data_IF_703849138094
#
_entry.id   IF_703849138094
#
_cell.length_a   1.000
_cell.length_b   1.000
_cell.length_c   1.000
_cell.angle_alpha   90.00
_cell.angle_beta   90.00
_cell.angle_gamma   90.00
#
_symmetry.space_group_name_H-M   'P 1'
#
loop_
_entity.id
_entity.type
_entity.pdbx_description
1 polymer ?
2 non-polymer ?
3 non-polymer ?
#
# COMPACT_ATOMS: atom_id res chain seq x y z
N UNK A 211 -14.12 39.65 3.98
CA UNK A 211 -14.35 39.12 5.32
C UNK A 211 -13.55 37.83 5.55
N UNK A 212 -12.59 37.89 6.48
CA UNK A 212 -11.68 36.77 6.69
C UNK A 212 -12.37 35.61 7.39
N UNK A 213 -13.34 35.89 8.26
CA UNK A 213 -13.99 34.82 9.00
C UNK A 213 -14.77 33.89 8.07
N UNK A 214 -15.44 34.43 7.05
CA UNK A 214 -16.21 33.58 6.15
C UNK A 214 -15.30 32.84 5.15
N UNK A 215 -14.20 33.45 4.72
CA UNK A 215 -13.27 32.77 3.83
C UNK A 215 -12.64 31.57 4.51
N UNK A 216 -12.53 31.60 5.84
CA UNK A 216 -12.10 30.42 6.61
C UNK A 216 -13.28 29.55 7.06
N UNK A 217 -14.51 30.06 7.00
CA UNK A 217 -15.69 29.23 7.26
C UNK A 217 -15.76 28.07 6.26
N UNK A 218 -15.73 28.39 4.96
CA UNK A 218 -15.91 27.38 3.93
C UNK A 218 -14.60 26.73 3.48
N UNK A 219 -13.45 27.29 3.86
CA UNK A 219 -12.20 26.58 3.64
C UNK A 219 -12.10 25.37 4.57
N UNK A 220 -12.59 25.50 5.80
CA UNK A 220 -12.46 24.41 6.76
C UNK A 220 -13.56 23.36 6.65
N UNK A 221 -14.74 23.71 6.16
CA UNK A 221 -15.80 22.70 6.11
C UNK A 221 -15.84 21.93 4.79
N UNK A 222 -15.54 22.57 3.66
CA UNK A 222 -15.41 21.78 2.44
C UNK A 222 -14.32 20.73 2.59
N UNK A 223 -13.26 21.03 3.35
CA UNK A 223 -12.33 19.99 3.78
C UNK A 223 -13.07 18.92 4.58
N UNK A 224 -13.90 19.35 5.52
CA UNK A 224 -14.61 18.40 6.37
C UNK A 224 -15.50 17.51 5.52
N UNK A 225 -16.24 18.11 4.58
CA UNK A 225 -17.19 17.38 3.76
C UNK A 225 -16.50 16.56 2.66
N UNK A 226 -15.60 17.19 1.88
CA UNK A 226 -14.81 16.43 0.91
C UNK A 226 -14.08 15.26 1.58
N UNK A 227 -13.68 15.44 2.82
CA UNK A 227 -12.90 14.44 3.53
C UNK A 227 -13.71 13.41 4.31
N UNK A 228 -14.95 13.70 4.67
CA UNK A 228 -15.75 12.66 5.30
C UNK A 228 -16.31 11.73 4.23
N UNK A 229 -16.87 12.28 3.15
CA UNK A 229 -17.42 11.44 2.10
C UNK A 229 -16.29 10.68 1.40
N UNK A 230 -15.22 11.40 1.06
CA UNK A 230 -14.05 10.79 0.47
C UNK A 230 -13.51 9.66 1.33
N UNK A 231 -13.14 9.96 2.57
CA UNK A 231 -12.53 8.94 3.41
C UNK A 231 -13.51 7.89 3.89
N UNK A 232 -14.82 8.12 3.74
CA UNK A 232 -15.78 7.06 4.08
C UNK A 232 -15.90 6.03 2.96
N UNK A 233 -15.78 6.48 1.70
CA UNK A 233 -15.79 5.54 0.57
C UNK A 233 -14.59 4.59 0.62
N UNK A 234 -13.43 5.07 1.06
CA UNK A 234 -12.23 4.24 1.05
C UNK A 234 -12.32 3.14 2.08
N UNK A 235 -12.71 3.49 3.32
CA UNK A 235 -12.99 2.47 4.33
C UNK A 235 -14.01 1.46 3.81
N UNK A 236 -15.07 1.97 3.17
CA UNK A 236 -16.19 1.14 2.78
C UNK A 236 -15.81 0.12 1.71
N UNK A 237 -15.23 0.58 0.60
CA UNK A 237 -14.97 -0.31 -0.54
C UNK A 237 -13.89 -1.33 -0.21
N UNK A 238 -12.88 -0.94 0.57
CA UNK A 238 -11.87 -1.92 0.95
C UNK A 238 -12.50 -3.02 1.80
N UNK A 239 -13.63 -2.73 2.45
CA UNK A 239 -14.29 -3.73 3.27
C UNK A 239 -15.33 -4.53 2.49
N UNK A 240 -16.21 -3.87 1.72
CA UNK A 240 -17.31 -4.59 1.09
C UNK A 240 -16.86 -5.44 -0.09
N UNK A 241 -15.73 -5.11 -0.73
CA UNK A 241 -15.31 -5.78 -1.96
C UNK A 241 -14.07 -6.62 -1.71
N UNK A 242 -14.21 -7.95 -1.86
CA UNK A 242 -13.03 -8.81 -1.72
C UNK A 242 -12.03 -8.57 -2.84
N UNK A 243 -12.48 -7.94 -3.94
CA UNK A 243 -11.57 -7.56 -5.01
C UNK A 243 -10.48 -6.63 -4.48
N UNK A 244 -10.83 -5.81 -3.49
CA UNK A 244 -10.05 -4.70 -2.94
C UNK A 244 -9.33 -5.04 -1.64
N UNK A 245 -9.59 -6.19 -1.05
CA UNK A 245 -8.90 -6.53 0.19
C UNK A 245 -7.49 -6.98 -0.18
N UNK A 246 -6.53 -6.07 -0.08
CA UNK A 246 -5.13 -6.37 -0.28
C UNK A 246 -4.34 -5.79 0.89
N UNK A 247 -3.05 -6.08 0.96
CA UNK A 247 -2.28 -5.50 2.06
C UNK A 247 -2.08 -4.00 1.82
N UNK A 248 -1.89 -3.60 0.56
CA UNK A 248 -1.68 -2.18 0.31
C UNK A 248 -2.93 -1.36 0.64
N UNK A 249 -4.12 -1.88 0.28
CA UNK A 249 -5.36 -1.17 0.59
C UNK A 249 -5.68 -1.15 2.09
N UNK A 250 -5.12 -2.07 2.88
CA UNK A 250 -5.38 -2.02 4.32
C UNK A 250 -4.63 -0.86 4.96
N UNK A 251 -3.40 -0.59 4.51
CA UNK A 251 -2.72 0.63 4.91
C UNK A 251 -3.41 1.86 4.35
N UNK A 252 -3.90 1.77 3.11
CA UNK A 252 -4.62 2.88 2.52
C UNK A 252 -5.91 3.17 3.29
N UNK A 253 -6.61 2.13 3.72
CA UNK A 253 -7.76 2.35 4.59
C UNK A 253 -7.32 2.84 5.97
N UNK A 254 -6.12 2.48 6.42
CA UNK A 254 -5.64 2.95 7.73
C UNK A 254 -5.32 4.44 7.69
N UNK A 255 -4.62 4.89 6.65
CA UNK A 255 -4.57 6.31 6.31
C UNK A 255 -5.95 6.94 6.31
N UNK A 256 -6.90 6.33 5.59
CA UNK A 256 -8.26 6.87 5.56
C UNK A 256 -8.83 7.01 6.97
N UNK A 257 -8.57 6.03 7.84
CA UNK A 257 -9.17 6.06 9.18
C UNK A 257 -8.47 7.11 10.03
N UNK A 258 -7.20 7.39 9.73
CA UNK A 258 -6.50 8.47 10.41
C UNK A 258 -7.06 9.83 10.04
N UNK A 259 -7.35 10.04 8.76
CA UNK A 259 -7.84 11.34 8.31
C UNK A 259 -9.33 11.50 8.56
N UNK A 260 -10.05 10.41 8.77
CA UNK A 260 -11.42 10.51 9.22
C UNK A 260 -11.47 11.01 10.66
N UNK A 261 -10.59 10.49 11.50
CA UNK A 261 -10.47 10.95 12.88
C UNK A 261 -10.17 12.45 12.96
N UNK A 262 -9.74 13.06 11.86
CA UNK A 262 -9.41 14.48 11.87
C UNK A 262 -10.50 15.31 11.20
N UNK A 263 -11.15 14.77 10.19
CA UNK A 263 -12.21 15.54 9.54
C UNK A 263 -13.46 15.64 10.42
N UNK A 264 -13.68 14.65 11.29
CA UNK A 264 -14.90 14.61 12.08
C UNK A 264 -14.69 15.02 13.53
N UNK A 265 -13.52 14.76 14.11
CA UNK A 265 -13.29 15.12 15.51
C UNK A 265 -12.58 16.47 15.62
N UNK A 266 -11.43 16.61 14.98
CA UNK A 266 -10.59 17.79 15.14
C UNK A 266 -11.08 19.00 14.37
N UNK A 267 -11.09 18.91 13.05
CA UNK A 267 -11.52 20.01 12.21
C UNK A 267 -12.88 20.62 12.60
N UNK A 268 -13.85 19.85 13.12
CA UNK A 268 -15.08 20.50 13.57
C UNK A 268 -14.91 21.44 14.77
N UNK A 269 -14.18 21.03 15.81
CA UNK A 269 -13.99 21.88 16.98
C UNK A 269 -12.93 22.95 16.76
N UNK A 270 -11.93 22.65 15.93
CA UNK A 270 -10.96 23.65 15.51
C UNK A 270 -11.62 24.86 14.90
N UNK A 271 -12.51 24.63 13.91
CA UNK A 271 -13.26 25.71 13.27
C UNK A 271 -13.89 26.65 14.28
N UNK A 272 -14.61 26.10 15.26
CA UNK A 272 -15.37 26.95 16.18
C UNK A 272 -14.46 27.71 17.13
N UNK A 273 -13.29 27.16 17.46
CA UNK A 273 -12.33 27.89 18.29
C UNK A 273 -11.62 28.99 17.50
N UNK A 274 -11.68 28.94 16.17
CA UNK A 274 -11.06 29.97 15.34
C UNK A 274 -12.04 31.10 15.03
N UNK A 275 -13.26 30.74 14.64
CA UNK A 275 -14.25 31.73 14.21
C UNK A 275 -14.74 32.57 15.38
N UNK A 276 -15.19 31.89 16.44
CA UNK A 276 -15.70 32.59 17.62
C UNK A 276 -14.57 33.25 18.39
N UNK A 277 -13.43 32.57 18.52
CA UNK A 277 -12.33 33.06 19.30
C UNK A 277 -12.30 32.57 20.73
N UNK A 278 -13.39 31.97 21.20
CA UNK A 278 -13.47 31.42 22.56
C UNK A 278 -13.61 29.91 22.47
N UNK A 279 -12.89 29.21 23.35
CA UNK A 279 -13.03 27.76 23.50
C UNK A 279 -14.27 27.47 24.35
N UNK A 280 -15.32 26.99 23.72
CA UNK A 280 -16.61 26.80 24.37
C UNK A 280 -16.88 25.34 24.75
N UNK A 281 -15.99 24.42 24.43
CA UNK A 281 -16.15 23.03 24.84
C UNK A 281 -15.44 22.81 26.18
N UNK A 282 -15.35 21.55 26.63
CA UNK A 282 -14.84 21.27 27.95
C UNK A 282 -13.33 21.41 28.03
N UNK A 283 -12.78 21.20 29.23
CA UNK A 283 -11.32 21.10 29.37
C UNK A 283 -10.77 19.74 29.00
N UNK A 284 -11.61 18.70 28.96
CA UNK A 284 -11.13 17.40 28.49
C UNK A 284 -10.80 17.49 27.00
N UNK A 285 -11.68 18.13 26.22
CA UNK A 285 -11.46 18.26 24.79
C UNK A 285 -10.28 19.17 24.48
N UNK A 286 -10.03 20.18 25.32
CA UNK A 286 -8.87 21.06 25.13
C UNK A 286 -7.57 20.26 25.15
N UNK A 287 -7.55 19.12 25.85
CA UNK A 287 -6.41 18.22 25.82
C UNK A 287 -6.46 17.25 24.64
N UNK A 288 -7.66 16.84 24.22
CA UNK A 288 -7.77 15.64 23.41
C UNK A 288 -7.71 15.93 21.92
N UNK A 289 -8.23 17.07 21.49
CA UNK A 289 -8.21 17.41 20.08
C UNK A 289 -6.79 17.69 19.58
N UNK A 290 -5.92 18.39 20.33
CA UNK A 290 -4.52 18.44 19.90
C UNK A 290 -3.82 17.09 19.92
N UNK A 291 -4.20 16.21 20.85
CA UNK A 291 -3.67 14.85 20.86
C UNK A 291 -4.18 14.05 19.66
N UNK A 292 -5.49 14.10 19.41
CA UNK A 292 -6.06 13.42 18.25
C UNK A 292 -5.54 13.97 16.92
N UNK A 293 -5.03 15.21 16.91
CA UNK A 293 -4.43 15.72 15.69
C UNK A 293 -3.00 15.22 15.52
N UNK A 294 -2.20 15.33 16.57
CA UNK A 294 -0.85 14.80 16.50
C UNK A 294 -0.84 13.30 16.28
N UNK A 295 -1.82 12.60 16.83
CA UNK A 295 -1.91 11.17 16.66
C UNK A 295 -2.08 10.80 15.19
N UNK A 296 -2.84 11.61 14.45
CA UNK A 296 -3.12 11.30 13.06
C UNK A 296 -1.89 11.47 12.17
N UNK A 297 -1.19 12.59 12.30
CA UNK A 297 -0.05 12.80 11.41
C UNK A 297 1.05 11.77 11.64
N UNK A 298 1.16 11.24 12.87
CA UNK A 298 2.13 10.18 13.10
C UNK A 298 1.68 8.85 12.49
N UNK A 299 0.40 8.48 12.63
CA UNK A 299 -0.05 7.23 12.02
C UNK A 299 0.05 7.35 10.51
N UNK A 300 -0.22 8.54 9.97
CA UNK A 300 -0.07 8.73 8.53
C UNK A 300 1.39 8.54 8.11
N UNK A 301 2.31 9.20 8.81
CA UNK A 301 3.72 9.11 8.44
C UNK A 301 4.27 7.71 8.63
N UNK A 302 3.86 7.03 9.70
CA UNK A 302 4.24 5.62 9.86
C UNK A 302 3.59 4.76 8.76
N UNK A 303 2.32 4.99 8.44
CA UNK A 303 1.65 4.16 7.43
C UNK A 303 2.23 4.36 6.03
N UNK A 304 2.57 5.59 5.65
CA UNK A 304 3.13 5.81 4.33
C UNK A 304 4.52 5.20 4.20
N UNK A 305 5.30 5.26 5.28
CA UNK A 305 6.65 4.70 5.29
C UNK A 305 6.61 3.18 5.14
N UNK A 306 5.62 2.53 5.77
CA UNK A 306 5.42 1.10 5.60
C UNK A 306 4.99 0.78 4.16
N UNK A 307 4.13 1.61 3.57
CA UNK A 307 3.69 1.32 2.21
C UNK A 307 4.89 1.33 1.27
N UNK A 308 5.80 2.28 1.46
CA UNK A 308 6.90 2.45 0.52
C UNK A 308 7.90 1.32 0.61
N UNK A 309 8.20 0.88 1.84
CA UNK A 309 9.14 -0.21 2.05
C UNK A 309 8.57 -1.55 1.57
N UNK A 310 7.29 -1.80 1.84
CA UNK A 310 6.69 -3.05 1.41
C UNK A 310 6.72 -3.17 -0.12
N UNK A 311 6.35 -2.09 -0.82
CA UNK A 311 6.43 -2.11 -2.27
C UNK A 311 7.86 -2.38 -2.75
N UNK A 312 8.84 -1.68 -2.16
CA UNK A 312 10.22 -1.90 -2.57
C UNK A 312 10.61 -3.36 -2.41
N UNK A 313 10.13 -4.01 -1.33
CA UNK A 313 10.49 -5.42 -1.09
C UNK A 313 9.81 -6.36 -2.10
N UNK A 314 8.54 -6.09 -2.45
CA UNK A 314 7.86 -6.93 -3.43
C UNK A 314 8.51 -6.82 -4.79
N UNK A 315 9.10 -5.66 -5.08
CA UNK A 315 9.66 -5.43 -6.41
C UNK A 315 11.05 -6.08 -6.55
N UNK A 316 11.82 -6.24 -5.45
CA UNK A 316 13.10 -6.94 -5.61
C UNK A 316 12.90 -8.45 -5.56
N UNK A 317 11.99 -8.92 -4.70
CA UNK A 317 11.73 -10.36 -4.63
C UNK A 317 10.83 -10.81 -5.76
N UNK A 318 10.39 -9.89 -6.63
CA UNK A 318 9.53 -10.17 -7.80
C UNK A 318 8.23 -10.83 -7.35
N UNK A 319 7.74 -10.43 -6.20
CA UNK A 319 6.57 -11.04 -5.59
C UNK A 319 5.37 -10.11 -5.62
N UNK A 320 4.20 -10.70 -5.42
CA UNK A 320 2.99 -9.92 -5.31
C UNK A 320 2.57 -9.68 -3.87
N UNK A 321 3.13 -10.45 -2.92
CA UNK A 321 3.11 -10.11 -1.50
C UNK A 321 4.41 -10.56 -0.83
N UNK A 322 4.95 -9.69 0.01
CA UNK A 322 5.93 -10.08 1.00
C UNK A 322 5.29 -10.14 2.38
N UNK A 323 4.60 -9.07 2.79
CA UNK A 323 3.95 -9.02 4.10
C UNK A 323 2.55 -9.65 4.04
N UNK A 324 2.26 -10.50 5.02
CA UNK A 324 0.98 -11.18 5.11
C UNK A 324 -0.15 -10.24 5.55
N UNK A 325 -1.36 -10.58 5.11
CA UNK A 325 -2.55 -9.85 5.54
C UNK A 325 -2.76 -9.89 7.04
N UNK A 326 -2.13 -10.82 7.76
CA UNK A 326 -2.34 -10.83 9.20
C UNK A 326 -1.22 -10.11 9.95
N UNK A 327 0.00 -10.04 9.39
CA UNK A 327 1.01 -9.14 9.96
C UNK A 327 0.63 -7.67 9.72
N UNK A 328 0.02 -7.37 8.57
CA UNK A 328 -0.42 -6.00 8.28
C UNK A 328 -1.37 -5.46 9.36
N UNK A 329 -2.20 -6.31 9.96
CA UNK A 329 -3.04 -5.79 11.05
C UNK A 329 -2.20 -5.51 12.29
N UNK A 330 -1.15 -6.30 12.52
CA UNK A 330 -0.29 -6.11 13.68
C UNK A 330 0.58 -4.85 13.54
N UNK A 331 1.05 -4.55 12.32
CA UNK A 331 1.78 -3.31 12.08
C UNK A 331 0.85 -2.10 12.20
N UNK A 332 -0.40 -2.24 11.76
CA UNK A 332 -1.37 -1.17 11.96
C UNK A 332 -1.65 -0.93 13.44
N UNK A 333 -1.57 -1.97 14.27
CA UNK A 333 -1.72 -1.78 15.71
C UNK A 333 -0.57 -1.02 16.34
N UNK A 334 0.65 -1.52 16.16
CA UNK A 334 1.85 -0.80 16.61
C UNK A 334 1.81 0.67 16.21
N UNK A 335 1.36 0.96 14.99
CA UNK A 335 1.39 2.33 14.50
C UNK A 335 0.52 3.23 15.36
N UNK A 336 -0.72 2.82 15.62
CA UNK A 336 -1.58 3.55 16.55
C UNK A 336 -1.02 3.50 17.97
N UNK A 337 -0.46 2.35 18.37
CA UNK A 337 0.13 2.26 19.70
C UNK A 337 1.36 3.13 19.86
N UNK A 338 2.34 2.96 18.95
CA UNK A 338 3.56 3.77 19.00
C UNK A 338 3.24 5.26 18.85
N UNK A 339 2.25 5.61 18.06
CA UNK A 339 1.99 7.03 17.89
C UNK A 339 1.12 7.60 19.00
N UNK A 340 0.30 6.79 19.66
CA UNK A 340 -0.42 7.29 20.83
C UNK A 340 0.53 7.60 21.99
N UNK A 341 1.72 6.98 22.01
CA UNK A 341 2.74 7.34 22.99
C UNK A 341 3.56 8.55 22.55
N UNK A 342 3.87 8.65 21.25
CA UNK A 342 4.71 9.73 20.76
C UNK A 342 4.01 11.08 20.80
N UNK A 343 2.68 11.11 20.86
CA UNK A 343 1.92 12.36 20.82
C UNK A 343 1.25 12.69 22.16
N UNK A 344 1.60 11.99 23.23
CA UNK A 344 1.04 12.27 24.55
C UNK A 344 1.55 13.58 25.16
N UNK A 345 2.81 14.00 24.91
CA UNK A 345 3.17 15.38 25.25
C UNK A 345 2.19 16.43 24.72
N UNK A 346 1.64 16.20 23.53
CA UNK A 346 0.62 17.10 23.00
C UNK A 346 -0.64 17.13 23.88
N UNK A 347 -0.88 16.08 24.67
CA UNK A 347 -2.12 15.96 25.42
C UNK A 347 -1.98 16.44 26.86
N UNK A 348 -0.79 16.34 27.43
CA UNK A 348 -0.57 16.70 28.82
C UNK A 348 -0.13 18.14 28.95
N UNK A 349 0.72 18.62 28.05
CA UNK A 349 1.18 20.00 28.14
C UNK A 349 0.22 20.98 27.47
N UNK A 350 -1.08 20.69 27.51
CA UNK A 350 -2.11 21.66 27.21
C UNK A 350 -2.67 22.20 28.52
N UNK A 351 -3.06 23.48 28.52
CA UNK A 351 -3.60 24.09 29.73
C UNK A 351 -4.96 24.71 29.45
N UNK A 352 -5.87 24.54 30.40
CA UNK A 352 -7.21 25.12 30.35
C UNK A 352 -7.31 26.19 31.43
N UNK A 353 -7.33 27.46 31.04
CA UNK A 353 -7.56 28.50 32.03
C UNK A 353 -7.97 29.79 31.33
N UNK A 354 -8.28 30.80 32.15
CA UNK A 354 -8.86 32.05 31.70
C UNK A 354 -7.76 33.02 31.28
N UNK A 355 -7.99 33.71 30.17
CA UNK A 355 -7.23 34.89 29.76
C UNK A 355 -8.22 35.89 29.18
N UNK A 356 -8.17 37.14 29.65
CA UNK A 356 -9.05 38.18 29.12
C UNK A 356 -8.19 39.16 28.33
N UNK A 357 -8.42 39.20 27.01
CA UNK A 357 -7.79 40.20 26.15
C UNK A 357 -8.16 41.60 26.61
N UNK A 358 -9.45 41.84 26.82
CA UNK A 358 -9.96 43.08 27.42
C UNK A 358 -11.01 42.59 28.43
N UNK A 359 -11.80 43.50 29.20
CA UNK A 359 -12.79 43.01 30.19
C UNK A 359 -14.09 42.42 29.63
N UNK A 360 -13.99 41.58 28.59
CA UNK A 360 -15.07 40.69 28.18
C UNK A 360 -15.31 39.69 29.29
N UNK A 361 -16.56 39.55 29.75
CA UNK A 361 -16.77 38.95 31.06
C UNK A 361 -16.64 37.43 31.03
N UNK A 362 -16.66 36.82 29.85
CA UNK A 362 -16.37 35.39 29.72
C UNK A 362 -15.54 35.16 28.47
N UNK A 363 -14.29 34.72 28.64
CA UNK A 363 -13.49 34.20 27.55
C UNK A 363 -12.42 33.29 28.13
N UNK A 364 -12.15 32.18 27.43
CA UNK A 364 -11.22 31.13 27.87
C UNK A 364 -10.49 30.61 26.65
N UNK A 365 -9.19 30.48 26.74
CA UNK A 365 -8.40 29.95 25.62
C UNK A 365 -7.78 28.61 26.00
N UNK A 366 -7.21 27.96 25.00
CA UNK A 366 -6.59 26.65 25.16
C UNK A 366 -5.23 26.70 24.46
N UNK A 367 -4.16 26.57 25.25
CA UNK A 367 -2.79 26.73 24.76
C UNK A 367 -1.88 25.70 25.41
N UNK A 368 -0.65 25.62 24.89
CA UNK A 368 0.35 24.70 25.39
C UNK A 368 1.12 25.33 26.55
N UNK A 369 1.44 24.52 27.55
CA UNK A 369 2.22 24.97 28.70
C UNK A 369 3.20 23.87 29.10
N UNK A 370 4.49 24.13 28.91
CA UNK A 370 5.70 23.35 29.17
C UNK A 370 6.29 23.69 30.53
N UNK A 371 6.85 22.66 31.22
CA UNK A 371 6.97 22.69 32.68
C UNK A 371 7.41 23.99 33.33
N UNK A 372 8.43 24.64 32.77
CA UNK A 372 8.93 25.85 33.38
C UNK A 372 8.08 27.07 33.07
N UNK A 373 8.16 28.06 33.96
CA UNK A 373 7.49 29.33 33.70
C UNK A 373 8.15 30.09 32.55
N UNK A 374 9.43 29.83 32.31
CA UNK A 374 10.15 30.40 31.17
C UNK A 374 11.03 29.35 30.50
N UNK A 375 10.86 28.08 30.82
CA UNK A 375 11.72 27.01 30.31
C UNK A 375 11.14 26.47 29.01
N UNK A 376 11.76 26.83 27.90
CA UNK A 376 11.27 26.50 26.57
C UNK A 376 11.89 25.23 26.00
N UNK A 377 12.83 24.60 26.72
CA UNK A 377 13.67 23.57 26.11
C UNK A 377 12.88 22.29 25.87
N UNK A 378 12.09 21.83 26.85
CA UNK A 378 11.30 20.62 26.66
C UNK A 378 10.43 20.71 25.40
N UNK A 379 9.87 21.90 25.14
CA UNK A 379 8.97 22.07 24.03
C UNK A 379 9.62 22.23 22.68
N UNK A 380 10.93 22.45 22.62
CA UNK A 380 11.60 22.59 21.34
C UNK A 380 12.28 21.30 20.89
N UNK A 381 12.93 20.57 21.81
CA UNK A 381 13.55 19.31 21.40
C UNK A 381 12.47 18.33 20.93
N UNK A 382 11.32 18.32 21.60
CA UNK A 382 10.19 17.59 21.08
C UNK A 382 9.80 18.13 19.71
N UNK A 383 9.78 19.46 19.56
CA UNK A 383 9.52 20.06 18.27
C UNK A 383 10.72 20.02 17.34
N UNK A 384 11.79 19.35 17.73
CA UNK A 384 12.91 19.12 16.83
C UNK A 384 13.16 17.65 16.58
N UNK A 385 13.07 16.81 17.61
CA UNK A 385 13.19 15.37 17.39
C UNK A 385 12.02 14.85 16.58
N UNK A 386 10.81 15.21 16.97
CA UNK A 386 9.64 14.72 16.23
C UNK A 386 9.66 15.23 14.79
N UNK A 387 10.06 16.49 14.59
CA UNK A 387 10.24 16.98 13.23
C UNK A 387 11.38 16.22 12.53
N UNK A 388 12.36 15.74 13.29
CA UNK A 388 13.45 14.97 12.68
C UNK A 388 13.03 13.52 12.47
N UNK A 389 12.80 12.81 13.57
CA UNK A 389 12.51 11.37 13.52
C UNK A 389 11.22 11.07 12.73
N UNK A 390 10.33 12.07 12.55
CA UNK A 390 9.02 11.84 11.94
C UNK A 390 8.67 12.77 10.79
N UNK A 391 9.61 13.52 10.27
CA UNK A 391 9.33 14.19 9.00
C UNK A 391 10.47 14.12 7.98
N UNK A 392 11.73 14.30 8.37
CA UNK A 392 12.80 14.22 7.38
C UNK A 392 13.37 12.80 7.35
N UNK A 393 13.25 12.08 8.45
CA UNK A 393 13.64 10.67 8.43
C UNK A 393 12.67 9.85 7.58
N UNK A 394 11.36 9.86 7.83
CA UNK A 394 10.48 9.00 7.02
C UNK A 394 10.33 9.49 5.59
N UNK A 395 10.43 10.80 5.34
CA UNK A 395 10.46 11.24 3.94
C UNK A 395 11.80 10.96 3.30
N UNK A 396 12.85 10.76 4.12
CA UNK A 396 14.09 10.24 3.59
C UNK A 396 13.95 8.82 3.11
N UNK A 397 13.42 7.94 3.98
CA UNK A 397 13.23 6.54 3.63
C UNK A 397 12.32 6.39 2.40
N UNK A 398 11.12 6.99 2.46
CA UNK A 398 10.16 6.88 1.36
C UNK A 398 10.80 7.32 0.04
N UNK A 399 11.45 8.48 0.04
CA UNK A 399 12.14 8.95 -1.16
C UNK A 399 13.13 7.91 -1.69
N UNK A 400 13.92 7.32 -0.80
CA UNK A 400 14.91 6.32 -1.20
C UNK A 400 14.21 5.12 -1.84
N UNK A 401 13.15 4.62 -1.22
CA UNK A 401 12.48 3.44 -1.74
C UNK A 401 11.93 3.69 -3.14
N UNK A 402 11.09 4.72 -3.30
CA UNK A 402 10.51 4.99 -4.61
C UNK A 402 11.56 5.35 -5.66
N UNK A 403 12.73 5.84 -5.23
CA UNK A 403 13.79 6.14 -6.19
C UNK A 403 14.38 4.84 -6.74
N UNK A 404 14.66 3.89 -5.85
CA UNK A 404 15.10 2.57 -6.28
C UNK A 404 14.00 1.87 -7.08
N UNK A 405 12.78 1.79 -6.50
CA UNK A 405 11.66 1.15 -7.17
C UNK A 405 11.51 1.66 -8.59
N UNK A 406 11.67 2.97 -8.78
CA UNK A 406 11.37 3.56 -10.07
C UNK A 406 12.35 3.05 -11.13
N UNK A 407 13.66 3.15 -10.88
CA UNK A 407 14.62 2.59 -11.84
C UNK A 407 14.33 1.10 -12.08
N UNK A 408 14.20 0.33 -11.00
CA UNK A 408 13.76 -1.06 -11.10
C UNK A 408 12.64 -1.22 -12.13
N UNK A 409 11.48 -0.57 -11.89
CA UNK A 409 10.33 -0.74 -12.78
C UNK A 409 10.57 -0.24 -14.20
N UNK A 410 11.55 0.63 -14.42
CA UNK A 410 11.76 1.26 -15.73
C UNK A 410 12.71 0.46 -16.62
N UNK A 411 13.77 -0.13 -16.05
CA UNK A 411 14.81 -0.80 -16.81
C UNK A 411 14.97 -2.26 -16.43
N UNK A 412 13.87 -2.88 -16.01
CA UNK A 412 13.89 -4.31 -15.74
C UNK A 412 13.57 -5.07 -17.03
N UNK A 413 14.13 -6.27 -17.13
CA UNK A 413 13.71 -7.25 -18.11
C UNK A 413 13.00 -8.36 -17.34
N UNK A 414 11.87 -8.83 -17.86
CA UNK A 414 11.19 -9.95 -17.18
C UNK A 414 12.05 -11.23 -17.24
N UNK A 415 12.08 -11.95 -16.12
CA UNK A 415 12.77 -13.22 -16.03
C UNK A 415 11.76 -14.35 -15.86
N UNK A 416 11.85 -15.38 -16.72
CA UNK A 416 10.98 -16.53 -16.66
C UNK A 416 11.78 -17.81 -16.40
N UNK A 417 11.21 -18.65 -15.54
CA UNK A 417 11.71 -19.98 -15.28
C UNK A 417 10.71 -20.95 -15.89
N UNK A 418 11.18 -21.89 -16.71
CA UNK A 418 10.33 -23.00 -17.17
C UNK A 418 10.91 -24.30 -16.65
N UNK A 419 10.14 -24.98 -15.82
CA UNK A 419 10.50 -26.29 -15.29
C UNK A 419 9.47 -27.27 -15.78
N UNK A 420 9.91 -28.29 -16.52
CA UNK A 420 9.03 -29.35 -17.01
C UNK A 420 9.55 -30.73 -16.61
N UNK A 421 8.62 -31.69 -16.54
CA UNK A 421 8.93 -33.11 -16.46
C UNK A 421 8.41 -33.86 -17.68
N UNK A 422 9.30 -34.59 -18.37
CA UNK A 422 8.97 -35.16 -19.67
C UNK A 422 9.68 -36.50 -19.88
N UNK A 423 8.92 -37.55 -20.12
CA UNK A 423 9.48 -38.89 -20.27
C UNK A 423 9.76 -39.24 -21.73
N UNK A 424 8.90 -38.82 -22.65
CA UNK A 424 9.14 -39.11 -24.05
C UNK A 424 9.25 -37.84 -24.87
N UNK A 425 9.37 -36.69 -24.21
CA UNK A 425 9.71 -35.44 -24.85
C UNK A 425 8.54 -34.58 -25.26
N UNK A 426 7.29 -34.95 -24.93
CA UNK A 426 6.17 -34.14 -25.40
C UNK A 426 6.08 -32.82 -24.63
N UNK A 427 6.04 -32.88 -23.29
CA UNK A 427 6.10 -31.67 -22.47
C UNK A 427 7.38 -30.89 -22.71
N UNK A 428 8.50 -31.58 -22.96
CA UNK A 428 9.72 -30.87 -23.30
C UNK A 428 9.54 -30.07 -24.58
N UNK A 429 8.94 -30.68 -25.62
CA UNK A 429 8.63 -29.92 -26.84
C UNK A 429 7.68 -28.78 -26.53
N UNK A 430 6.68 -29.00 -25.68
CA UNK A 430 5.78 -27.90 -25.36
C UNK A 430 6.54 -26.76 -24.68
N UNK A 431 7.49 -27.10 -23.82
CA UNK A 431 8.22 -26.09 -23.06
C UNK A 431 9.14 -25.26 -23.96
N UNK A 432 9.77 -25.90 -24.94
CA UNK A 432 10.61 -25.22 -25.92
C UNK A 432 9.81 -24.24 -26.76
N UNK A 433 8.52 -24.47 -26.91
CA UNK A 433 7.64 -23.72 -27.79
C UNK A 433 7.11 -22.50 -27.07
N UNK A 434 6.72 -22.71 -25.82
CA UNK A 434 6.43 -21.61 -24.92
C UNK A 434 7.64 -20.69 -24.84
N UNK A 435 8.81 -21.31 -24.68
CA UNK A 435 9.99 -20.55 -24.36
C UNK A 435 10.42 -19.71 -25.54
N UNK A 436 10.13 -20.16 -26.75
CA UNK A 436 10.54 -19.40 -27.93
C UNK A 436 9.67 -18.16 -28.10
N UNK A 437 8.43 -18.19 -27.57
CA UNK A 437 7.53 -17.05 -27.66
C UNK A 437 7.81 -16.02 -26.55
N UNK A 438 8.13 -16.50 -25.36
CA UNK A 438 8.54 -15.57 -24.31
C UNK A 438 9.89 -14.94 -24.62
N UNK A 439 10.80 -15.65 -25.28
CA UNK A 439 12.04 -15.00 -25.67
C UNK A 439 11.76 -13.94 -26.72
N UNK A 440 10.89 -14.26 -27.68
CA UNK A 440 10.51 -13.29 -28.70
C UNK A 440 9.79 -12.09 -28.14
N UNK A 441 9.35 -12.17 -26.88
CA UNK A 441 8.61 -11.11 -26.19
C UNK A 441 9.50 -10.29 -25.27
N UNK A 442 10.81 -10.51 -25.34
CA UNK A 442 11.75 -9.79 -24.51
C UNK A 442 11.99 -10.35 -23.14
N UNK A 443 11.50 -11.55 -22.83
CA UNK A 443 11.87 -12.21 -21.59
C UNK A 443 13.27 -12.81 -21.67
N UNK A 444 13.94 -12.87 -20.53
CA UNK A 444 15.14 -13.69 -20.39
C UNK A 444 14.69 -15.05 -19.87
N UNK A 445 14.59 -16.06 -20.78
CA UNK A 445 13.96 -17.33 -20.46
C UNK A 445 15.00 -18.31 -19.94
N UNK A 446 14.55 -19.19 -19.05
CA UNK A 446 15.40 -20.17 -18.35
C UNK A 446 14.66 -21.52 -18.35
N UNK A 447 15.01 -22.43 -19.26
CA UNK A 447 14.45 -23.79 -19.28
C UNK A 447 15.30 -24.76 -18.45
N UNK A 448 14.66 -25.49 -17.54
CA UNK A 448 15.34 -26.55 -16.81
C UNK A 448 14.48 -27.80 -16.79
N UNK A 449 15.05 -28.92 -17.18
CA UNK A 449 14.37 -30.19 -16.97
C UNK A 449 14.23 -30.42 -15.47
N UNK A 450 13.05 -30.90 -15.05
CA UNK A 450 12.85 -31.14 -13.62
C UNK A 450 13.88 -32.14 -13.07
N UNK A 451 14.30 -33.09 -13.90
CA UNK A 451 15.33 -34.07 -13.57
C UNK A 451 16.61 -33.44 -13.05
N UNK A 452 16.87 -32.18 -13.36
CA UNK A 452 18.19 -31.62 -13.11
C UNK A 452 18.21 -30.62 -11.96
N UNK A 453 17.08 -30.34 -11.31
CA UNK A 453 16.96 -29.31 -10.28
C UNK A 453 16.70 -29.92 -8.89
N UNK A 454 16.80 -29.06 -7.89
CA UNK A 454 16.39 -29.34 -6.53
C UNK A 454 15.41 -28.23 -6.16
N UNK A 455 14.58 -28.48 -5.15
CA UNK A 455 13.43 -27.60 -5.00
C UNK A 455 13.76 -26.33 -4.19
N UNK A 456 14.85 -26.32 -3.42
CA UNK A 456 15.08 -25.20 -2.53
C UNK A 456 15.46 -23.95 -3.29
N UNK A 457 14.73 -22.87 -3.03
CA UNK A 457 14.97 -21.58 -3.66
C UNK A 457 14.79 -21.53 -5.16
N UNK A 458 14.18 -22.56 -5.76
CA UNK A 458 14.20 -22.71 -7.22
C UNK A 458 13.50 -21.53 -7.88
N UNK A 459 12.45 -21.01 -7.26
CA UNK A 459 11.65 -19.99 -7.90
C UNK A 459 12.19 -18.58 -7.68
N UNK A 460 13.18 -18.43 -6.79
CA UNK A 460 13.61 -17.13 -6.33
C UNK A 460 14.25 -16.32 -7.44
N UNK A 461 13.81 -15.06 -7.57
CA UNK A 461 14.31 -14.17 -8.58
C UNK A 461 13.44 -14.06 -9.82
N UNK A 462 12.45 -14.92 -9.99
CA UNK A 462 11.71 -14.97 -11.24
C UNK A 462 10.38 -14.21 -11.14
N UNK A 463 10.04 -13.50 -12.22
CA UNK A 463 8.74 -12.86 -12.37
C UNK A 463 7.65 -13.87 -12.68
N UNK A 464 7.99 -14.91 -13.43
CA UNK A 464 7.05 -15.89 -13.94
C UNK A 464 7.69 -17.27 -13.90
N UNK A 465 6.99 -18.20 -13.29
CA UNK A 465 7.34 -19.61 -13.31
C UNK A 465 6.25 -20.35 -14.11
N UNK A 466 6.66 -21.10 -15.10
CA UNK A 466 5.75 -22.06 -15.71
C UNK A 466 6.22 -23.45 -15.35
N UNK A 467 5.31 -24.29 -14.84
CA UNK A 467 5.59 -25.69 -14.54
C UNK A 467 4.82 -26.62 -15.47
N UNK A 468 5.53 -27.40 -16.28
CA UNK A 468 4.93 -28.39 -17.18
C UNK A 468 5.15 -29.83 -16.73
N UNK A 469 4.08 -30.61 -16.78
CA UNK A 469 4.13 -31.99 -16.30
C UNK A 469 3.16 -32.85 -17.08
N UNK A 470 3.61 -34.02 -17.55
CA UNK A 470 2.72 -35.03 -18.11
C UNK A 470 2.12 -35.93 -17.03
N UNK A 471 0.95 -36.51 -17.34
CA UNK A 471 0.19 -37.26 -16.35
C UNK A 471 0.35 -38.74 -16.60
N UNK A 472 0.49 -39.50 -15.52
CA UNK A 472 0.82 -40.92 -15.56
C UNK A 472 -0.03 -41.67 -14.52
N UNK A 473 0.42 -42.85 -14.12
CA UNK A 473 -0.30 -43.56 -13.09
C UNK A 473 -1.28 -44.58 -13.64
N UNK A 474 -1.68 -45.50 -12.75
CA UNK A 474 -2.54 -46.61 -13.09
C UNK A 474 -3.74 -46.62 -12.15
N UNK A 475 -4.89 -46.16 -12.66
CA UNK A 475 -6.13 -46.05 -11.90
C UNK A 475 -6.03 -45.06 -10.76
N UNK A 476 -5.22 -44.03 -11.02
CA UNK A 476 -4.88 -42.94 -10.12
C UNK A 476 -3.99 -41.98 -10.90
N UNK A 477 -4.01 -40.71 -10.51
CA UNK A 477 -3.10 -39.72 -11.12
C UNK A 477 -1.74 -39.77 -10.45
N UNK A 478 -0.68 -39.89 -11.25
CA UNK A 478 0.71 -39.78 -10.85
C UNK A 478 1.34 -38.70 -11.70
N UNK A 479 2.27 -37.99 -11.12
CA UNK A 479 3.03 -37.03 -11.91
C UNK A 479 4.09 -37.76 -12.69
N UNK A 480 4.58 -37.10 -13.73
CA UNK A 480 5.82 -37.48 -14.39
C UNK A 480 6.92 -37.70 -13.36
N UNK A 481 7.82 -38.65 -13.64
CA UNK A 481 8.64 -39.20 -12.57
C UNK A 481 9.66 -38.21 -12.02
N UNK A 482 10.24 -37.36 -12.87
CA UNK A 482 11.24 -36.41 -12.36
C UNK A 482 10.60 -35.28 -11.57
N UNK A 483 9.30 -35.04 -11.78
CA UNK A 483 8.60 -33.98 -11.07
C UNK A 483 8.18 -34.35 -9.67
N UNK A 484 8.13 -35.64 -9.34
CA UNK A 484 7.66 -36.03 -8.02
C UNK A 484 8.44 -35.34 -6.91
N UNK A 485 9.76 -35.35 -6.89
CA UNK A 485 10.46 -34.71 -5.77
C UNK A 485 10.22 -33.21 -5.69
N UNK A 486 10.09 -32.55 -6.83
CA UNK A 486 9.80 -31.12 -6.83
C UNK A 486 8.44 -30.84 -6.23
N UNK A 487 7.45 -31.67 -6.57
CA UNK A 487 6.11 -31.58 -5.99
C UNK A 487 6.14 -31.90 -4.50
N UNK A 488 6.94 -32.87 -4.06
CA UNK A 488 6.93 -33.21 -2.65
C UNK A 488 7.59 -32.15 -1.79
N UNK A 489 8.36 -31.24 -2.41
CA UNK A 489 9.13 -30.22 -1.74
C UNK A 489 8.73 -28.84 -2.21
N UNK A 490 7.58 -28.75 -2.89
CA UNK A 490 7.16 -27.52 -3.52
C UNK A 490 7.09 -26.35 -2.55
N UNK A 491 7.00 -26.62 -1.24
CA UNK A 491 6.96 -25.57 -0.23
C UNK A 491 8.32 -24.93 0.04
N UNK A 492 9.42 -25.52 -0.42
CA UNK A 492 10.72 -24.88 -0.25
C UNK A 492 11.16 -24.08 -1.50
N UNK A 493 10.29 -23.89 -2.48
CA UNK A 493 10.72 -23.34 -3.75
C UNK A 493 10.62 -21.82 -3.86
N UNK A 494 9.93 -21.16 -2.92
CA UNK A 494 9.70 -19.73 -3.05
C UNK A 494 8.42 -19.37 -3.78
N UNK A 495 7.35 -20.17 -3.64
CA UNK A 495 6.15 -20.05 -4.46
C UNK A 495 5.12 -19.06 -3.91
N UNK A 496 5.05 -18.83 -2.61
CA UNK A 496 4.07 -17.86 -2.11
C UNK A 496 4.35 -16.43 -2.64
N UNK A 497 3.31 -15.79 -3.15
CA UNK A 497 3.42 -14.51 -3.83
C UNK A 497 3.96 -14.58 -5.24
N UNK A 498 4.45 -15.73 -5.69
CA UNK A 498 5.05 -15.87 -7.01
C UNK A 498 3.97 -16.06 -8.04
N UNK A 499 4.10 -15.41 -9.22
CA UNK A 499 3.17 -15.62 -10.33
C UNK A 499 3.52 -16.89 -11.12
N UNK A 500 2.58 -17.86 -11.18
CA UNK A 500 2.86 -19.14 -11.83
C UNK A 500 1.81 -19.45 -12.91
N UNK A 501 2.10 -20.48 -13.71
CA UNK A 501 1.12 -21.11 -14.57
C UNK A 501 1.61 -22.53 -14.85
N UNK A 502 0.72 -23.35 -15.40
CA UNK A 502 0.95 -24.77 -15.52
C UNK A 502 0.51 -25.26 -16.89
N UNK A 503 1.32 -26.13 -17.48
CA UNK A 503 0.94 -26.82 -18.69
C UNK A 503 1.20 -28.30 -18.52
N UNK A 504 0.65 -29.07 -19.43
CA UNK A 504 1.02 -30.45 -19.43
C UNK A 504 0.50 -31.16 -20.64
N UNK A 505 1.14 -32.26 -20.97
CA UNK A 505 0.65 -33.14 -22.01
C UNK A 505 -0.19 -34.27 -21.40
N UNK A 506 -1.28 -34.59 -22.07
CA UNK A 506 -2.08 -35.73 -21.69
C UNK A 506 -2.75 -36.44 -22.84
N UNK A 507 -3.82 -37.14 -22.49
CA UNK A 507 -4.55 -37.98 -23.43
C UNK A 507 -5.99 -37.98 -22.94
N UNK A 508 -6.89 -37.48 -23.77
CA UNK A 508 -8.25 -37.34 -23.32
C UNK A 508 -8.98 -38.68 -23.18
N UNK A 509 -8.38 -39.77 -23.64
CA UNK A 509 -8.91 -41.10 -23.36
C UNK A 509 -9.06 -41.34 -21.86
N UNK A 510 -8.09 -40.87 -21.09
CA UNK A 510 -8.04 -41.17 -19.68
C UNK A 510 -9.15 -40.46 -18.94
N UNK A 511 -9.59 -41.07 -17.84
CA UNK A 511 -10.55 -40.49 -16.90
C UNK A 511 -10.28 -39.00 -16.68
N UNK A 512 -9.14 -38.67 -16.06
CA UNK A 512 -8.81 -37.28 -15.72
C UNK A 512 -7.78 -36.75 -16.73
N UNK A 513 -8.27 -36.12 -17.78
CA UNK A 513 -7.38 -35.58 -18.82
C UNK A 513 -6.42 -34.55 -18.22
N UNK A 514 -5.12 -34.83 -18.36
CA UNK A 514 -4.05 -33.97 -17.83
C UNK A 514 -4.26 -33.69 -16.35
N UNK A 515 -4.36 -34.76 -15.58
CA UNK A 515 -4.67 -34.60 -14.18
C UNK A 515 -3.56 -33.91 -13.42
N UNK A 516 -2.30 -34.16 -13.82
CA UNK A 516 -1.13 -33.61 -13.15
C UNK A 516 -1.18 -32.09 -13.07
N UNK A 517 -1.73 -31.45 -14.10
CA UNK A 517 -1.86 -30.00 -14.11
C UNK A 517 -2.70 -29.53 -12.92
N UNK A 518 -3.94 -30.04 -12.83
CA UNK A 518 -4.80 -29.81 -11.67
C UNK A 518 -4.10 -30.05 -10.33
N UNK A 519 -3.34 -31.13 -10.23
CA UNK A 519 -2.64 -31.46 -9.00
C UNK A 519 -1.66 -30.35 -8.62
N UNK A 520 -0.84 -29.94 -9.60
CA UNK A 520 0.12 -28.84 -9.39
C UNK A 520 -0.61 -27.52 -9.15
N UNK A 521 -1.62 -27.19 -9.96
CA UNK A 521 -2.31 -25.90 -9.75
C UNK A 521 -2.84 -25.81 -8.33
N UNK A 522 -3.36 -26.92 -7.79
CA UNK A 522 -3.94 -26.92 -6.45
C UNK A 522 -2.86 -26.78 -5.39
N UNK A 523 -1.68 -27.34 -5.62
CA UNK A 523 -0.67 -27.21 -4.60
C UNK A 523 -0.14 -25.79 -4.58
N UNK A 524 0.18 -25.26 -5.77
CA UNK A 524 0.61 -23.86 -5.87
C UNK A 524 -0.42 -22.93 -5.24
N UNK A 525 -1.70 -23.21 -5.45
CA UNK A 525 -2.72 -22.38 -4.83
C UNK A 525 -2.71 -22.54 -3.29
N UNK A 526 -2.55 -23.76 -2.79
CA UNK A 526 -2.49 -23.96 -1.33
C UNK A 526 -1.30 -23.22 -0.74
N UNK A 527 -0.16 -23.22 -1.44
CA UNK A 527 1.06 -22.54 -1.04
C UNK A 527 0.98 -21.02 -1.20
N UNK A 528 -0.16 -20.48 -1.59
CA UNK A 528 -0.29 -19.04 -1.63
C UNK A 528 0.43 -18.41 -2.79
N UNK A 529 0.44 -19.09 -3.93
CA UNK A 529 1.04 -18.55 -5.13
C UNK A 529 -0.08 -17.93 -5.97
N UNK A 530 0.30 -17.02 -6.88
CA UNK A 530 -0.65 -16.21 -7.63
C UNK A 530 -0.74 -16.81 -9.03
N UNK A 531 -1.80 -17.58 -9.27
CA UNK A 531 -1.96 -18.29 -10.54
C UNK A 531 -2.53 -17.34 -11.60
N UNK A 532 -1.97 -17.45 -12.79
CA UNK A 532 -1.98 -16.35 -13.74
C UNK A 532 -2.71 -16.71 -15.01
N UNK A 533 -2.82 -18.00 -15.34
CA UNK A 533 -3.68 -18.53 -16.37
C UNK A 533 -4.23 -19.85 -15.87
N UNK A 534 -5.33 -20.29 -16.46
CA UNK A 534 -5.73 -21.68 -16.28
C UNK A 534 -4.78 -22.53 -17.09
N UNK A 535 -4.49 -23.71 -16.55
CA UNK A 535 -3.45 -24.55 -17.13
C UNK A 535 -3.70 -24.91 -18.58
N UNK A 536 -2.61 -25.21 -19.28
CA UNK A 536 -2.67 -25.64 -20.66
C UNK A 536 -2.59 -27.16 -20.69
N UNK A 537 -3.60 -27.78 -21.31
CA UNK A 537 -3.68 -29.23 -21.42
C UNK A 537 -3.65 -29.62 -22.89
N UNK A 538 -2.54 -30.20 -23.36
CA UNK A 538 -2.42 -30.63 -24.74
C UNK A 538 -2.96 -32.04 -24.89
N UNK A 539 -3.74 -32.28 -25.95
CA UNK A 539 -4.23 -33.61 -26.29
C UNK A 539 -3.38 -34.19 -27.41
N UNK A 540 -2.76 -35.34 -27.15
CA UNK A 540 -1.95 -36.00 -28.16
C UNK A 540 -0.59 -35.39 -28.46
N UNK A 541 -0.25 -35.39 -29.74
CA UNK A 541 1.07 -34.94 -30.19
C UNK A 541 1.11 -33.41 -30.15
N UNK A 542 2.00 -32.82 -29.34
CA UNK A 542 1.98 -31.36 -29.18
C UNK A 542 2.40 -30.63 -30.44
N UNK A 543 3.12 -31.28 -31.33
CA UNK A 543 3.45 -30.72 -32.64
C UNK A 543 2.20 -30.46 -33.45
N UNK A 544 1.18 -31.29 -33.28
CA UNK A 544 -0.13 -31.11 -33.91
C UNK A 544 -1.02 -30.10 -33.18
N UNK A 545 -0.54 -29.53 -32.07
CA UNK A 545 -1.24 -28.58 -31.21
C UNK A 545 -0.47 -27.27 -31.08
N UNK A 546 0.57 -27.07 -31.91
CA UNK A 546 1.45 -25.91 -31.79
C UNK A 546 0.66 -24.61 -31.70
N UNK A 547 -0.46 -24.50 -32.45
CA UNK A 547 -1.31 -23.31 -32.41
C UNK A 547 -1.87 -23.06 -30.99
N UNK A 548 -2.35 -24.11 -30.34
CA UNK A 548 -2.91 -23.95 -29.00
C UNK A 548 -1.83 -23.52 -28.02
N UNK A 549 -0.61 -23.99 -28.22
CA UNK A 549 0.45 -23.70 -27.28
C UNK A 549 0.90 -22.25 -27.42
N UNK A 550 1.19 -21.83 -28.65
CA UNK A 550 1.65 -20.47 -28.90
C UNK A 550 0.60 -19.47 -28.45
N UNK A 551 -0.67 -19.78 -28.71
CA UNK A 551 -1.78 -19.06 -28.11
C UNK A 551 -1.71 -18.93 -26.61
N UNK A 552 -1.58 -20.05 -25.89
CA UNK A 552 -1.49 -20.01 -24.44
C UNK A 552 -0.40 -19.07 -23.98
N UNK A 553 0.79 -19.24 -24.57
CA UNK A 553 1.96 -18.46 -24.21
C UNK A 553 1.71 -16.98 -24.41
N UNK A 554 1.01 -16.61 -25.51
CA UNK A 554 0.66 -15.20 -25.70
C UNK A 554 -0.26 -14.71 -24.60
N UNK A 555 -1.16 -15.57 -24.11
CA UNK A 555 -2.08 -15.19 -23.04
C UNK A 555 -1.37 -15.00 -21.71
N UNK A 556 -0.35 -15.82 -21.43
CA UNK A 556 0.40 -15.69 -20.20
C UNK A 556 1.16 -14.36 -20.18
N UNK A 557 1.88 -14.09 -21.27
CA UNK A 557 2.57 -12.83 -21.50
C UNK A 557 1.67 -11.61 -21.27
N UNK A 558 0.46 -11.63 -21.84
CA UNK A 558 -0.46 -10.53 -21.64
C UNK A 558 -0.85 -10.33 -20.18
N UNK A 559 -1.13 -11.43 -19.48
CA UNK A 559 -1.40 -11.39 -18.03
C UNK A 559 -0.23 -10.81 -17.24
N UNK A 560 1.02 -11.16 -17.60
CA UNK A 560 2.16 -10.57 -16.88
C UNK A 560 2.25 -9.09 -17.16
N UNK A 561 1.90 -8.67 -18.38
CA UNK A 561 1.89 -7.26 -18.72
C UNK A 561 0.87 -6.49 -17.87
N UNK A 562 -0.23 -7.15 -17.47
CA UNK A 562 -1.21 -6.49 -16.62
C UNK A 562 -0.74 -6.42 -15.17
N UNK A 563 -0.08 -7.45 -14.63
CA UNK A 563 0.45 -7.26 -13.29
C UNK A 563 1.50 -6.16 -13.29
N UNK A 564 2.38 -6.13 -14.32
CA UNK A 564 3.41 -5.09 -14.37
C UNK A 564 2.80 -3.70 -14.47
N UNK A 565 1.76 -3.55 -15.32
CA UNK A 565 1.13 -2.26 -15.53
C UNK A 565 0.38 -1.80 -14.30
N UNK A 566 -0.34 -2.74 -13.65
CA UNK A 566 -0.99 -2.52 -12.37
C UNK A 566 0.01 -2.08 -11.32
N UNK A 567 1.25 -2.48 -11.48
CA UNK A 567 2.28 -2.11 -10.51
C UNK A 567 2.68 -0.66 -10.72
N UNK A 568 3.17 -0.32 -11.93
CA UNK A 568 3.50 1.06 -12.28
C UNK A 568 2.37 2.03 -11.91
N UNK A 569 1.14 1.73 -12.32
CA UNK A 569 0.06 2.66 -12.03
C UNK A 569 -0.10 2.87 -10.54
N UNK A 570 -0.11 1.79 -9.75
CA UNK A 570 -0.29 1.96 -8.31
C UNK A 570 0.95 2.59 -7.66
N UNK A 571 2.14 2.29 -8.15
CA UNK A 571 3.34 2.94 -7.63
C UNK A 571 3.27 4.45 -7.83
N UNK A 572 2.80 4.90 -9.00
CA UNK A 572 2.82 6.33 -9.25
C UNK A 572 1.71 7.06 -8.49
N UNK A 573 0.62 6.36 -8.15
CA UNK A 573 -0.39 6.98 -7.31
C UNK A 573 0.11 7.09 -5.87
N UNK A 574 0.80 6.07 -5.38
CA UNK A 574 1.34 6.16 -4.04
C UNK A 574 2.34 7.31 -3.92
N UNK A 575 3.12 7.58 -4.97
CA UNK A 575 4.11 8.67 -4.94
C UNK A 575 3.40 10.02 -4.92
N UNK A 576 2.26 10.12 -5.61
CA UNK A 576 1.47 11.36 -5.57
C UNK A 576 0.91 11.61 -4.19
N UNK A 577 0.52 10.54 -3.48
CA UNK A 577 -0.02 10.69 -2.14
C UNK A 577 1.04 11.24 -1.19
N UNK A 578 2.28 10.78 -1.32
CA UNK A 578 3.31 11.24 -0.39
C UNK A 578 3.72 12.65 -0.76
N UNK A 579 3.79 12.96 -2.05
CA UNK A 579 4.20 14.31 -2.43
C UNK A 579 3.16 15.33 -2.00
N UNK A 580 1.88 15.03 -2.21
CA UNK A 580 0.80 15.89 -1.70
C UNK A 580 0.78 15.91 -0.17
N UNK A 581 1.35 14.90 0.48
CA UNK A 581 1.46 14.92 1.94
C UNK A 581 2.58 15.84 2.39
N UNK A 582 3.78 15.66 1.82
CA UNK A 582 4.97 16.40 2.23
C UNK A 582 4.91 17.87 1.82
N UNK A 583 4.34 18.20 0.66
CA UNK A 583 4.20 19.61 0.29
C UNK A 583 3.18 20.30 1.20
N UNK A 584 2.11 19.59 1.57
CA UNK A 584 1.08 20.25 2.37
C UNK A 584 1.54 20.51 3.81
N UNK A 585 2.43 19.67 4.36
CA UNK A 585 2.99 19.85 5.68
C UNK A 585 4.25 20.72 5.67
N UNK A 586 4.74 21.07 4.49
CA UNK A 586 5.97 21.85 4.41
C UNK A 586 5.82 23.22 5.05
N UNK A 587 4.75 24.04 4.76
CA UNK A 587 4.60 25.33 5.45
C UNK A 587 4.61 25.19 6.96
N UNK A 588 3.60 24.48 7.50
CA UNK A 588 3.44 24.41 8.94
C UNK A 588 4.75 24.02 9.64
N UNK A 589 5.49 23.07 9.06
CA UNK A 589 6.71 22.58 9.71
C UNK A 589 7.86 23.56 9.55
N UNK A 590 7.93 24.23 8.39
CA UNK A 590 8.82 25.37 8.22
C UNK A 590 8.59 26.39 9.33
N UNK A 591 7.36 26.85 9.46
CA UNK A 591 6.91 27.57 10.64
C UNK A 591 7.40 26.90 11.92
N UNK A 592 6.89 25.70 12.21
CA UNK A 592 7.23 25.03 13.47
C UNK A 592 8.72 25.04 13.76
N UNK A 593 9.56 24.80 12.75
CA UNK A 593 10.99 24.80 12.98
C UNK A 593 11.51 26.21 13.22
N UNK A 594 11.03 27.18 12.43
CA UNK A 594 11.51 28.55 12.54
C UNK A 594 11.05 29.20 13.83
N UNK A 595 9.74 29.27 14.06
CA UNK A 595 9.23 30.01 15.20
C UNK A 595 9.20 29.15 16.46
N UNK A 596 10.08 28.15 16.52
CA UNK A 596 10.37 27.44 17.75
C UNK A 596 11.86 27.45 18.07
N UNK A 597 12.69 28.04 17.20
CA UNK A 597 14.04 28.49 17.57
C UNK A 597 14.10 30.00 17.77
N UNK A 598 13.08 30.74 17.33
CA UNK A 598 13.01 32.20 17.42
C UNK A 598 12.43 32.65 18.76
N UNK A 599 11.19 32.22 19.07
CA UNK A 599 10.52 32.57 20.31
C UNK A 599 10.30 34.08 20.43
N UNK A 600 9.99 34.72 19.30
CA UNK A 600 9.69 36.15 19.27
C UNK A 600 8.74 36.38 18.08
N UNK A 601 7.44 36.28 18.35
CA UNK A 601 6.42 36.38 17.32
C UNK A 601 5.17 37.07 17.87
N UNK A 602 5.32 38.34 18.28
CA UNK A 602 4.18 39.15 18.69
C UNK A 602 3.49 39.85 17.52
N UNK A 603 3.75 39.39 16.30
CA UNK A 603 2.99 39.84 15.13
C UNK A 603 1.67 39.09 14.99
N UNK A 604 1.03 38.73 16.13
CA UNK A 604 -0.07 37.77 16.16
C UNK A 604 -1.31 38.21 15.39
N UNK A 605 -1.42 39.48 15.01
CA UNK A 605 -2.44 39.87 14.04
C UNK A 605 -2.12 39.29 12.66
N UNK A 606 -0.83 39.14 12.35
CA UNK A 606 -0.39 38.34 11.22
C UNK A 606 -0.14 36.89 11.63
N UNK A 607 0.56 36.68 12.76
CA UNK A 607 1.01 35.33 13.13
C UNK A 607 -0.16 34.36 13.24
N UNK A 608 -1.17 34.70 14.05
CA UNK A 608 -2.31 33.79 14.21
C UNK A 608 -2.90 33.42 12.85
N UNK A 609 -2.96 34.39 11.92
CA UNK A 609 -3.39 34.08 10.56
C UNK A 609 -2.37 33.23 9.81
N UNK A 610 -1.07 33.47 10.07
CA UNK A 610 -0.04 32.66 9.42
C UNK A 610 -0.15 31.20 9.85
N UNK A 611 -0.39 30.96 11.13
CA UNK A 611 -0.47 29.58 11.59
C UNK A 611 -1.77 28.92 11.18
N UNK A 612 -2.86 29.67 11.02
CA UNK A 612 -4.09 29.04 10.56
C UNK A 612 -4.02 28.69 9.08
N UNK A 613 -3.67 29.67 8.23
CA UNK A 613 -3.61 29.39 6.79
C UNK A 613 -2.56 28.33 6.49
N UNK A 614 -1.47 28.28 7.25
CA UNK A 614 -0.57 27.15 7.15
C UNK A 614 -1.26 25.87 7.59
N UNK A 615 -2.05 25.94 8.65
CA UNK A 615 -2.74 24.75 9.14
C UNK A 615 -3.81 24.28 8.18
N UNK A 616 -4.45 25.17 7.43
CA UNK A 616 -5.47 24.75 6.47
C UNK A 616 -4.85 23.93 5.34
N UNK A 617 -3.71 24.39 4.81
CA UNK A 617 -2.98 23.66 3.78
C UNK A 617 -2.73 22.23 4.22
N UNK A 618 -2.18 22.06 5.42
CA UNK A 618 -1.88 20.72 5.90
C UNK A 618 -3.14 19.86 6.00
N UNK A 619 -4.27 20.46 6.35
CA UNK A 619 -5.52 19.71 6.42
C UNK A 619 -6.00 19.25 5.05
N UNK A 620 -5.39 19.74 3.97
CA UNK A 620 -5.79 19.30 2.65
C UNK A 620 -5.23 17.92 2.34
N UNK A 621 -4.14 17.54 3.02
CA UNK A 621 -3.63 16.18 2.97
C UNK A 621 -4.64 15.16 3.50
N UNK A 622 -5.68 15.58 4.20
CA UNK A 622 -6.71 14.61 4.55
C UNK A 622 -7.63 14.34 3.36
N UNK A 623 -8.33 15.37 2.88
CA UNK A 623 -9.33 15.10 1.84
C UNK A 623 -8.73 14.73 0.49
N UNK A 624 -7.45 15.06 0.24
CA UNK A 624 -6.86 14.83 -1.09
C UNK A 624 -6.78 13.35 -1.45
N UNK A 625 -6.51 12.49 -0.46
CA UNK A 625 -6.20 11.08 -0.76
C UNK A 625 -7.32 10.34 -1.50
N UNK A 626 -8.60 10.46 -1.14
CA UNK A 626 -9.62 9.76 -1.94
C UNK A 626 -9.72 10.26 -3.37
N UNK A 627 -9.46 11.55 -3.62
CA UNK A 627 -9.50 12.07 -4.98
C UNK A 627 -8.39 11.49 -5.86
N UNK A 628 -7.16 11.37 -5.31
CA UNK A 628 -6.07 10.74 -6.06
C UNK A 628 -6.40 9.30 -6.42
N UNK A 629 -6.99 8.54 -5.49
CA UNK A 629 -7.34 7.16 -5.78
C UNK A 629 -8.33 7.11 -6.93
N UNK A 630 -9.39 7.93 -6.85
CA UNK A 630 -10.41 7.89 -7.88
C UNK A 630 -9.92 8.39 -9.22
N UNK A 631 -9.05 9.40 -9.20
CA UNK A 631 -8.59 9.96 -10.46
C UNK A 631 -7.57 9.07 -11.14
N UNK A 632 -6.61 8.54 -10.37
CA UNK A 632 -5.38 7.99 -10.90
C UNK A 632 -5.29 6.48 -10.81
N UNK A 633 -6.35 5.80 -10.36
CA UNK A 633 -6.34 4.36 -10.13
C UNK A 633 -7.70 3.83 -10.53
N UNK A 634 -7.72 3.01 -11.57
CA UNK A 634 -8.98 2.65 -12.22
C UNK A 634 -9.75 1.61 -11.43
N UNK A 635 -9.07 0.76 -10.65
CA UNK A 635 -9.80 -0.16 -9.77
C UNK A 635 -10.40 0.56 -8.58
N UNK A 636 -9.88 1.74 -8.22
CA UNK A 636 -10.58 2.55 -7.24
C UNK A 636 -11.74 3.30 -7.88
N UNK A 637 -11.47 4.00 -8.97
CA UNK A 637 -12.52 4.69 -9.73
C UNK A 637 -13.77 3.84 -9.86
N UNK A 638 -13.61 2.60 -10.34
CA UNK A 638 -14.76 1.72 -10.50
C UNK A 638 -15.37 1.33 -9.16
N UNK A 639 -14.55 1.16 -8.11
CA UNK A 639 -15.09 0.74 -6.82
C UNK A 639 -15.93 1.83 -6.16
N UNK A 640 -15.50 3.10 -6.25
CA UNK A 640 -16.31 4.20 -5.74
C UNK A 640 -17.65 4.28 -6.49
N UNK A 641 -17.63 4.15 -7.82
CA UNK A 641 -18.87 4.23 -8.58
C UNK A 641 -19.71 2.97 -8.45
N UNK A 642 -19.14 1.86 -7.96
CA UNK A 642 -19.93 0.68 -7.67
C UNK A 642 -20.58 0.73 -6.29
N UNK A 643 -20.22 1.70 -5.44
CA UNK A 643 -20.89 1.92 -4.16
C UNK A 643 -21.99 2.98 -4.28
N UNK A 644 -21.72 4.08 -4.99
CA UNK A 644 -22.74 5.08 -5.32
C UNK A 644 -23.79 4.56 -6.30
N UNK A 645 -23.68 3.29 -6.74
CA UNK A 645 -24.67 2.63 -7.57
C UNK A 645 -25.47 1.56 -6.85
N UNK A 646 -25.07 1.14 -5.65
CA UNK A 646 -25.91 0.33 -4.77
C UNK A 646 -26.50 1.15 -3.64
N UNK A 647 -26.61 2.46 -3.85
CA UNK A 647 -27.26 3.36 -2.91
C UNK A 647 -27.85 4.56 -3.64
X LIG B 1 3.12 17.79 14.05
X LIG B 1 0.16 18.61 14.39
X LIG B 1 -0.08 19.60 17.08
X LIG B 1 0.96 18.66 16.74
X LIG B 1 -3.28 22.84 15.67
X LIG B 1 -4.09 21.54 17.33
X LIG B 1 -5.06 23.44 16.64
X LIG B 1 4.24 15.93 12.61
X LIG B 1 4.35 16.93 13.60
X LIG B 1 5.56 17.13 14.23
X LIG B 1 6.70 16.31 13.88
X LIG B 1 6.58 15.35 12.86
X LIG B 1 5.35 15.14 12.22
X LIG B 1 4.89 18.08 16.45
X LIG B 1 5.12 18.97 17.53
X LIG B 1 6.14 19.98 17.49
X LIG B 1 6.81 19.11 15.31
X LIG B 1 5.71 18.18 15.35
X LIG B 1 1.05 18.16 15.40
X LIG B 1 -0.88 19.51 14.75
X LIG B 1 -0.94 19.99 16.04
X LIG B 1 -1.86 22.21 15.59
X LIG B 1 -2.84 20.61 17.35
X LIG B 1 -4.58 24.92 16.72
X LIG B 1 -4.81 27.38 16.05
X LIG B 1 -4.88 27.90 14.55
X LIG B 1 -6.43 25.58 15.13
X LIG B 1 -5.69 25.02 13.87
X LIG B 1 -6.05 23.55 17.86
X LIG B 1 -5.60 23.69 19.21
X LIG B 1 -6.60 23.75 20.27
X LIG B 1 -8.00 23.70 20.01
X LIG B 1 -8.40 23.55 18.64
X LIG B 1 -7.42 23.52 17.58
X LIG B 1 -1.92 20.09 13.84
X LIG B 1 6.97 20.02 16.38
X LIG B 1 2.22 17.21 15.11
X LIG B 1 -2.05 20.89 16.15
X LIG B 1 -3.83 22.78 16.89
X LIG B 1 -5.30 25.97 16.02
X LIG B 1 2.88 18.88 13.48
X LIG B 1 -3.61 25.21 17.47
X LIG C 1 -2.85 -38.66 -19.80
X LIG C 1 -3.83 -38.01 -19.08
X LIG C 1 -4.32 -36.96 -19.46
X LIG C 1 -4.29 -38.55 -17.91
X LIG C 1 -3.75 -39.73 -17.44
X LIG C 1 -4.15 -40.23 -16.39
X LIG C 1 -2.76 -40.37 -18.15
X LIG C 1 -2.27 -41.56 -17.68
X LIG C 1 -1.28 -42.23 -18.36
X LIG C 1 -0.78 -43.42 -17.85
X LIG C 1 0.19 -44.12 -18.56
X LIG C 1 0.75 -45.41 -18.08
X LIG C 1 0.64 -43.57 -19.75
X LIG C 1 1.68 -44.29 -20.52
X LIG C 1 0.16 -42.38 -20.24
X LIG C 1 -0.81 -41.69 -19.55
X LIG C 1 -1.32 -40.51 -20.04
X LIG C 1 -2.30 -39.85 -19.35
X LIG C 1 -0.81 -39.94 -21.34
X LIG C 1 0.55 -39.23 -21.21
X LIG C 1 0.41 -38.12 -20.35
X LIG C 1 1.03 -38.76 -22.59
X LIG C 1 1.43 -39.82 -23.41
X LIG C 1 2.10 -37.66 -22.57
X LIG C 1 2.39 -37.30 -23.88
X LIG C 1 3.45 -38.02 -21.98
X LIG C 1 4.11 -36.77 -21.86
X LIG C 1 5.70 -36.68 -21.93
X LIG C 1 6.20 -35.26 -21.96
X LIG C 1 6.33 -37.33 -20.70
X LIG C 1 6.12 -37.41 -23.20
#
# INVERSE_FOLDING_TARGET
GAPNIFEMLRIDEGLRLKIYKDTEGYYTIGIGHLLTKSPSLNAAKSELDKAIGRNTNGVITKDEAEKLFNQDVDAAVRGILRNAKLKPVYDSLDAVRRAALINMVFQMGETGVAGFTNSLRMLQQKRWDEAAVNLAKSRWYNQTPNRAKRVITTFRTGTWDAYMGPIGAEADENQTVEEMKVEQYGPQTTPRGELVPDPEPELIDSTKLIEVQVVLILAYCSIILLGVIGNSLVIHVVIKFKSMRTVTNFFIANLAVADLLVNTLCLPFTLTYTLMGEWKMGPVLCHLVPYAQGLAVQVSTITLTVIALDRYRCIVYHLESKISKRISFLIIGLAWGISALLASPLAIFREYSLIEIIPDFEIVACTEKWPGEEKSIYGTVYSLSSLLILYVLPLGIISFSYTRIWSKLKNHVAKALIVYGSTTGNTEYTAETIARELADAGYEVDSRDAASVEAGGLFEGFDLVLLGCSTWGDDSIELQDDFIPLFDSLEETGAQGRKVACFGCGDSSWEYFCGAVDAIEEKLKNLGAEIVQDGLRIDGDPRAARDDIVGWAHDVRGAIDHYHQRRQKTTKMLVCVVVVFAVCWLPLHAFQLAVDIDSQVLDLKEYKLIFTVFHIIAMCSTFANPLLYGWMNSNYRKAFLSAFRCEQRLDAIHSEVEFLEVLFQ
H46 C13 C17 C20 C21 C24 C26 C28 C01 C02 C03 C04 C05 C06 C07 C08 C09 C11 C12 C16 C18 C19 C23 C27 C29 C32 C33 C34 C35 C36 C37 C38 C39 C40 C41 F42 N10 N14 N22 N25 N30 O15 O31
FMN N1 C2 O2 N3 C4 O4 C4A N5 C5A C6 C7 C7M C8 C8M C9 C9A N10 C10 C1' C2' O2' C3' O3' C4' O4' C5' O5' P O1P O2P O3P
#
